data_IF_109755458038
#
_entry.id   IF_109755458038
#
_cell.length_a   1.000
_cell.length_b   1.000
_cell.length_c   1.000
_cell.angle_alpha   90.00
_cell.angle_beta   90.00
_cell.angle_gamma   90.00
#
_symmetry.space_group_name_H-M   'P 1'
#
loop_
_entity.id
_entity.type
_entity.pdbx_description
1 polymer ?
#
# COMPACT_ATOMS: atom_id res chain seq x y z
N UNK A 1 8.30 -2.36 4.92
CA UNK A 1 6.40 -2.19 5.79
C UNK A 1 6.35 -1.30 7.01
N UNK A 2 5.74 -0.56 7.09
CA UNK A 2 5.71 1.16 7.76
C UNK A 2 4.39 1.00 8.84
N UNK A 3 4.30 0.11 9.97
CA UNK A 3 3.33 0.20 10.63
C UNK A 3 2.62 1.37 11.00
N UNK A 4 3.72 1.99 11.24
CA UNK A 4 3.24 3.61 12.33
C UNK A 4 2.97 5.21 11.55
N UNK A 5 3.30 4.69 9.65
CA UNK A 5 3.43 5.54 8.77
C UNK A 5 2.28 6.24 8.34
N UNK A 6 1.79 7.15 8.89
CA UNK A 6 0.19 8.03 8.20
C UNK A 6 0.43 7.98 7.16
N UNK A 7 -0.75 8.43 6.31
CA UNK A 7 -0.76 8.91 4.81
C UNK A 7 0.05 10.29 5.04
N UNK A 8 -0.08 11.22 5.28
CA UNK A 8 0.48 12.35 5.07
C UNK A 8 1.96 12.00 4.98
N UNK A 9 2.64 11.49 5.96
CA UNK A 9 4.35 11.26 6.02
C UNK A 9 4.31 9.91 5.24
N UNK A 10 3.73 9.15 4.86
CA UNK A 10 3.44 8.08 3.54
C UNK A 10 4.50 9.46 2.30
N UNK A 11 3.23 10.27 1.91
CA UNK A 11 3.43 11.13 0.86
C UNK A 11 4.41 11.79 0.76
N UNK A 12 5.38 12.40 1.99
CA UNK A 12 6.37 13.12 1.94
C UNK A 12 7.56 12.33 1.94
N UNK A 13 7.60 11.10 2.17
CA UNK A 13 8.62 10.02 2.65
C UNK A 13 8.76 9.31 0.78
N UNK A 14 7.28 9.33 0.31
CA UNK A 14 7.48 8.37 -1.43
C UNK A 14 8.15 9.98 -2.56
N UNK A 15 7.51 11.16 -1.80
CA UNK A 15 7.84 12.43 -2.81
C UNK A 15 9.71 12.70 -2.20
N UNK A 16 9.98 12.37 -1.31
CA UNK A 16 11.35 12.58 -1.54
C UNK A 16 11.98 12.43 -2.54
N UNK A 17 13.31 13.27 -2.96
CA UNK A 17 14.11 13.88 -4.46
C UNK A 17 14.82 12.45 -4.40
N UNK A 18 15.17 11.47 -3.38
CA UNK A 18 16.03 10.44 -3.94
C UNK A 18 14.56 9.32 -4.37
N UNK A 19 13.20 9.09 -4.73
CA UNK A 19 12.20 8.00 -4.97
C UNK A 19 12.51 8.59 -6.31
N UNK A 20 11.72 7.16 -7.34
CA UNK A 20 11.52 7.15 -8.50
C UNK A 20 10.16 6.68 -8.94
N UNK A 21 9.63 7.33 -9.48
CA UNK A 21 8.19 6.32 -9.98
C UNK A 21 8.14 4.79 -9.93
N UNK A 22 7.50 4.45 -9.05
CA UNK A 22 7.58 3.01 -8.72
C UNK A 22 7.83 2.75 -6.96
N UNK A 23 8.08 3.79 -6.43
CA UNK A 23 8.65 3.79 -5.20
C UNK A 23 7.22 3.75 -4.44
N UNK A 24 7.34 2.55 -3.51
CA UNK A 24 5.56 2.20 -2.61
C UNK A 24 6.68 1.92 -1.09
N UNK A 25 5.41 2.07 -0.59
CA UNK A 25 5.35 1.34 0.84
C UNK A 25 3.91 0.83 1.31
N UNK A 26 3.90 -0.39 2.34
CA UNK A 26 2.81 -0.85 2.87
C UNK A 26 2.59 -0.16 4.42
N UNK A 27 1.60 0.41 4.49
CA UNK A 27 1.47 1.02 6.24
C UNK A 27 0.11 0.56 6.36
N UNK A 28 -0.67 1.02 7.85
CA UNK A 28 -1.52 0.93 8.33
C UNK A 28 -2.72 1.34 7.78
N UNK A 29 -3.85 1.02 7.81
CA UNK A 29 -5.20 1.72 7.24
C UNK A 29 -5.16 3.04 8.31
N UNK A 30 -5.55 4.19 8.22
CA UNK A 30 -5.85 5.18 8.95
C UNK A 30 -7.52 5.22 9.75
N UNK A 31 -8.08 4.84 8.42
CA UNK A 31 -9.66 4.68 8.55
C UNK A 31 -9.92 3.22 9.68
N UNK A 32 -9.68 1.88 9.29
CA UNK A 32 -10.00 1.10 9.92
C UNK A 32 -8.80 0.22 10.28
N UNK A 33 -8.76 0.13 11.90
CA UNK A 33 -7.83 -0.73 12.69
C UNK A 33 -7.66 -2.25 11.62
N UNK A 34 -6.71 -3.01 11.86
CA UNK A 34 -6.50 -3.89 10.61
C UNK A 34 -6.53 -4.22 9.77
N UNK A 35 -6.67 -2.82 8.78
CA UNK A 35 -6.39 -2.74 7.57
C UNK A 35 -5.08 -2.55 6.57
N UNK A 36 -4.98 -2.60 5.65
CA UNK A 36 -3.54 -1.92 5.86
C UNK A 36 -3.68 -0.87 4.33
N UNK A 37 -3.15 -0.29 3.83
CA UNK A 37 -2.93 0.50 2.74
C UNK A 37 -1.49 0.30 2.17
N UNK A 38 -1.25 0.39 0.56
CA UNK A 38 -0.61 0.44 -0.55
C UNK A 38 -0.40 2.07 -0.84
N UNK A 39 1.06 2.73 -0.76
CA UNK A 39 0.72 4.29 -1.11
C UNK A 39 2.14 3.66 -2.20
N UNK A 40 1.89 4.35 -3.29
CA UNK A 40 2.64 4.31 -4.47
C UNK A 40 3.10 5.35 -4.76
N UNK A 41 4.31 5.97 -5.35
CA UNK A 41 4.66 6.78 -6.36
C UNK A 41 4.34 7.16 -7.63
N UNK A 42 3.30 7.29 -8.62
CA UNK A 42 3.24 7.00 -9.57
C UNK A 42 3.65 8.57 -10.36
N UNK A 43 4.30 8.79 -11.24
CA UNK A 43 4.66 9.68 -12.23
C UNK A 43 4.65 11.10 -11.40
N UNK A 44 5.08 11.58 -10.23
CA UNK A 44 5.01 13.01 -8.89
C UNK A 44 3.94 12.59 -8.29
N UNK A 45 3.13 11.67 -8.81
CA UNK A 45 1.71 11.76 -7.74
C UNK A 45 1.97 11.03 -6.96
N UNK A 46 1.34 10.75 -5.12
CA UNK A 46 1.34 9.18 -4.41
C UNK A 46 -0.23 9.13 -4.55
N UNK A 47 -0.24 7.55 -4.87
CA UNK A 47 -1.30 7.08 -5.29
C UNK A 47 -1.57 6.13 -3.68
N UNK A 48 -3.10 6.00 -3.33
CA UNK A 48 -2.56 5.27 -2.48
C UNK A 48 -3.93 3.83 -2.11
N UNK A 49 -4.08 2.97 -2.17
CA UNK A 49 -4.45 2.04 -2.46
C UNK A 49 -5.06 0.72 -0.90
N UNK A 50 -6.33 0.67 -0.91
CA UNK A 50 -6.81 -0.22 0.11
C UNK A 50 -6.34 -1.62 0.07
N UNK A 51 -5.99 -2.07 1.16
CA UNK A 51 -5.54 -3.81 1.20
C UNK A 51 -6.79 -4.31 1.72
N UNK A 52 -7.84 -4.71 1.77
CA UNK A 52 -8.54 -5.55 2.92
C UNK A 52 -7.83 -6.74 3.00
N UNK A 53 -8.17 -7.33 3.82
CA UNK A 53 -7.95 -8.78 4.08
C UNK A 53 -9.60 -9.58 4.32
N UNK A 54 -9.51 -10.57 3.69
CA UNK A 54 -10.55 -11.56 3.31
C UNK A 54 -10.69 -11.95 4.35
N UNK A 55 -11.58 -13.25 5.14
CA UNK A 55 -11.81 -14.12 6.66
C UNK A 55 -10.60 -15.61 6.11
N UNK A 56 -10.61 -15.65 4.51
CA UNK A 56 -9.47 -16.90 4.40
C UNK A 56 -8.24 -16.10 4.61
N UNK A 57 -7.85 -14.98 5.26
CA UNK A 57 -6.73 -14.63 5.06
C UNK A 57 -6.14 -14.02 4.17
N UNK A 58 -6.49 -13.82 2.52
CA UNK A 58 -5.57 -13.68 1.64
C UNK A 58 -6.35 -11.66 2.04
N UNK A 59 -4.81 -10.93 0.71
CA UNK A 59 -4.87 -9.93 0.53
C UNK A 59 -5.74 -9.36 -0.90
N UNK A 60 -6.35 -8.57 -1.25
CA UNK A 60 -6.73 -7.96 -2.80
C UNK A 60 -6.53 -6.26 -2.52
N UNK A 61 -6.39 -5.46 -3.97
CA UNK A 61 -7.05 -4.54 -4.37
C UNK A 61 -7.64 -4.55 -5.12
N UNK A 62 -8.05 -5.29 -6.33
CA UNK A 62 -9.16 -5.59 -6.85
C UNK A 62 -9.76 -6.85 -6.55
N UNK A 63 -11.33 -6.97 -6.52
CA UNK A 63 -11.83 -7.36 -6.42
C UNK A 63 -11.92 -9.18 -7.44
N UNK A 64 -10.90 -8.96 -8.21
CA UNK A 64 -10.99 -9.61 -9.46
C UNK A 64 -9.78 -10.73 -8.66
N UNK A 65 -9.16 -10.75 -7.94
CA UNK A 65 -8.09 -11.36 -7.56
C UNK A 65 -7.55 -10.89 -6.65
N UNK A 66 -7.32 -11.97 -5.14
CA UNK A 66 -6.61 -11.95 -4.26
C UNK A 66 -5.24 -12.73 -4.25
N UNK A 67 -4.32 -12.48 -3.07
CA UNK A 67 -3.54 -13.40 -2.85
C UNK A 67 -2.83 -13.88 -1.09
N UNK A 68 -2.39 -14.93 -1.02
CA UNK A 68 -2.03 -15.23 -0.16
C UNK A 68 -1.47 -14.33 0.86
N UNK A 69 0.01 -14.08 0.06
CA UNK A 69 0.65 -13.06 1.19
C UNK A 69 1.13 -11.16 0.78
N UNK A 70 0.98 -10.52 1.03
CA UNK A 70 1.47 -8.63 1.11
C UNK A 70 2.35 -8.86 -0.25
N UNK A 71 3.60 -9.69 -0.15
CA UNK A 71 4.42 -9.97 -1.36
C UNK A 71 4.43 -10.22 -2.44
N UNK A 72 3.49 -11.37 -2.83
CA UNK A 72 2.52 -11.44 -3.62
C UNK A 72 1.88 -10.80 -4.70
N UNK A 73 0.54 -10.08 -3.85
CA UNK A 73 -0.01 -8.55 -3.90
C UNK A 73 1.06 -7.98 -5.02
N UNK A 74 2.08 -7.10 -4.52
CA UNK A 74 2.71 -6.61 -4.82
C UNK A 74 3.73 -6.63 -6.23
N UNK A 75 3.96 -7.90 -5.88
CA UNK A 75 4.66 -8.71 -7.20
C UNK A 75 4.26 -8.50 -8.24
N UNK A 76 2.69 -8.73 -8.21
CA UNK A 76 1.47 -8.96 -9.16
C UNK A 76 1.55 -7.68 -10.01
N UNK A 77 1.67 -6.18 -9.15
CA UNK A 77 1.01 -5.00 -9.44
C UNK A 77 2.45 -4.11 -9.39
#
# INVERSE_FOLDING_TARGET
YFSDTKRLDAEKMLLAKWNQSGAFLIRNSEGRKGELSLSVLDQGTVKHYKIPKLDNGHYYISKLKSFPTLKELVEYY
#
